data_IF_836872926188
#
_entry.id   IF_836872926188
#
_cell.length_a   1.000
_cell.length_b   1.000
_cell.length_c   1.000
_cell.angle_alpha   90.00
_cell.angle_beta   90.00
_cell.angle_gamma   90.00
#
_symmetry.space_group_name_H-M   'P 1'
#
loop_
_entity.id
_entity.type
_entity.pdbx_description
1 polymer ?
#
# COMPACT_ATOMS: atom_id res chain seq x y z
N UNK A 1 28.53 5.37 -18.97
CA UNK A 1 27.65 5.44 -17.49
C UNK A 1 25.99 5.02 -18.35
N UNK A 2 25.81 2.97 -17.70
CA UNK A 2 24.74 2.55 -18.12
C UNK A 2 23.40 3.18 -17.15
N UNK A 3 22.21 3.52 -18.05
CA UNK A 3 21.44 4.10 -17.06
C UNK A 3 20.18 3.01 -17.36
N UNK A 4 20.32 1.91 -16.19
CA UNK A 4 18.69 0.87 -16.16
C UNK A 4 17.78 1.32 -16.18
N UNK A 5 16.73 1.75 -17.12
CA UNK A 5 15.53 1.48 -16.89
C UNK A 5 14.86 1.01 -15.66
N UNK A 6 14.02 1.37 -15.21
CA UNK A 6 13.58 0.53 -14.16
C UNK A 6 12.39 -1.22 -14.89
N UNK A 7 12.78 -1.86 -14.50
CA UNK A 7 12.07 -3.17 -14.95
C UNK A 7 10.68 -2.78 -14.89
N UNK A 8 9.77 -3.68 -16.09
CA UNK A 8 8.58 -3.89 -15.74
C UNK A 8 7.99 -4.33 -15.38
N UNK A 9 7.63 -4.13 -13.82
CA UNK A 9 6.86 -5.06 -12.67
C UNK A 9 5.61 -6.30 -13.25
N UNK A 10 5.67 -6.99 -13.18
CA UNK A 10 5.54 -8.73 -13.71
C UNK A 10 3.78 -8.14 -12.90
N UNK A 11 2.42 -8.03 -13.63
CA UNK A 11 1.39 -8.58 -13.07
C UNK A 11 0.97 -9.33 -11.89
N UNK A 12 1.33 -10.35 -12.75
CA UNK A 12 0.69 -11.98 -12.01
C UNK A 12 1.99 -12.15 -10.85
N UNK A 13 2.92 -11.35 -10.32
CA UNK A 13 3.47 -11.38 -8.75
C UNK A 13 2.24 -11.11 -7.81
N UNK A 14 1.34 -11.72 -7.39
CA UNK A 14 1.04 -11.01 -6.44
C UNK A 14 1.86 -10.25 -5.57
N UNK A 15 1.33 -8.70 -4.89
CA UNK A 15 2.44 -7.35 -4.35
C UNK A 15 3.12 -8.10 -3.26
N UNK A 16 4.82 -8.31 -3.45
CA UNK A 16 5.77 -8.20 -2.44
C UNK A 16 4.84 -7.94 -0.76
N UNK A 17 5.36 -8.62 0.13
CA UNK A 17 4.88 -8.04 1.62
C UNK A 17 5.69 -6.95 1.64
N UNK A 18 6.41 -6.53 1.09
CA UNK A 18 7.32 -5.32 1.41
C UNK A 18 6.45 -4.26 0.71
N UNK A 19 6.06 -4.45 -0.47
CA UNK A 19 4.86 -3.75 -1.26
C UNK A 19 3.85 -3.24 -0.30
N UNK A 20 3.46 -4.27 0.07
CA UNK A 20 1.96 -4.18 0.84
C UNK A 20 2.38 -3.54 2.57
N UNK A 21 2.80 -3.97 2.77
CA UNK A 21 3.71 -2.93 4.20
C UNK A 21 3.88 -1.42 3.70
N UNK A 22 4.43 -1.07 2.52
CA UNK A 22 4.77 0.54 2.23
C UNK A 22 3.59 1.10 2.31
N UNK A 23 2.92 0.48 1.27
CA UNK A 23 0.91 0.98 1.25
C UNK A 23 0.29 1.31 2.46
N UNK A 24 0.64 0.32 3.14
CA UNK A 24 -0.34 0.41 4.36
C UNK A 24 0.75 1.47 5.16
N UNK A 25 1.61 1.74 5.26
CA UNK A 25 2.40 2.86 6.22
C UNK A 25 1.89 4.08 5.10
N UNK A 26 1.95 4.03 4.05
CA UNK A 26 1.53 5.51 3.37
C UNK A 26 0.09 5.84 3.84
N UNK A 27 -0.61 4.67 3.72
CA UNK A 27 -2.20 5.48 4.20
C UNK A 27 -2.29 5.41 5.72
N UNK A 28 -1.69 5.04 6.55
CA UNK A 28 -1.95 5.08 8.31
C UNK A 28 -0.70 6.61 8.37
N UNK A 29 -0.05 6.86 7.84
CA UNK A 29 0.64 7.99 7.88
C UNK A 29 0.02 9.45 7.37
N UNK A 30 -1.21 9.37 6.67
CA UNK A 30 -2.13 10.10 6.33
C UNK A 30 -2.45 11.20 7.49
N UNK A 31 -2.33 12.41 7.56
CA UNK A 31 -3.17 13.20 8.70
C UNK A 31 -4.60 13.40 8.50
N UNK A 32 -5.37 13.05 9.67
CA UNK A 32 -6.49 13.17 9.73
C UNK A 32 -6.75 14.08 10.91
N UNK A 33 -8.33 15.17 10.67
CA UNK A 33 -8.49 16.07 11.43
C UNK A 33 -9.82 15.72 12.14
N UNK A 34 -10.25 14.91 12.63
CA UNK A 34 -11.15 14.10 12.93
C UNK A 34 -10.95 12.41 12.81
N UNK A 35 -12.03 11.65 14.07
CA UNK A 35 -12.08 10.61 13.98
C UNK A 35 -12.22 9.97 12.85
N UNK A 36 -13.36 10.42 12.07
CA UNK A 36 -14.24 9.53 10.65
C UNK A 36 -13.34 9.73 9.44
N UNK A 37 -12.63 10.35 9.67
CA UNK A 37 -11.35 10.54 8.57
C UNK A 37 -9.92 9.40 9.32
N UNK A 38 -9.83 9.29 10.68
CA UNK A 38 -9.20 8.17 11.03
C UNK A 38 -9.39 6.79 10.64
N UNK A 39 -11.17 6.72 11.05
CA UNK A 39 -11.68 5.40 10.81
C UNK A 39 -11.91 5.22 9.45
N UNK A 40 -11.82 5.99 8.39
CA UNK A 40 -11.46 5.37 6.87
C UNK A 40 -10.57 4.96 6.18
N UNK A 41 -9.14 5.89 7.20
CA UNK A 41 -7.90 5.70 6.37
C UNK A 41 -7.62 4.16 7.23
N UNK A 42 -8.28 4.11 8.39
CA UNK A 42 -8.00 2.31 8.99
C UNK A 42 -8.82 1.64 7.78
N UNK A 43 -10.01 1.64 7.26
CA UNK A 43 -10.79 0.83 6.78
C UNK A 43 -9.78 0.77 5.03
N UNK A 44 -9.54 1.65 4.51
CA UNK A 44 -8.26 1.87 3.46
C UNK A 44 -7.46 0.60 3.83
N UNK A 45 -6.27 0.88 4.70
CA UNK A 45 -5.91 0.05 5.17
C UNK A 45 -5.80 -1.33 5.43
N UNK A 46 -6.99 -1.48 5.78
CA UNK A 46 -7.49 -2.97 6.29
C UNK A 46 -7.91 -3.64 4.72
N UNK A 47 -8.22 -3.05 3.77
CA UNK A 47 -8.85 -3.46 2.51
C UNK A 47 -7.60 -4.08 1.81
N UNK A 48 -6.76 -2.84 2.15
CA UNK A 48 -4.87 -3.62 1.21
C UNK A 48 -4.49 -4.96 2.11
N UNK A 49 -5.23 -5.38 3.01
CA UNK A 49 -4.49 -6.30 3.86
C UNK A 49 -5.42 -7.40 2.96
N UNK A 50 -6.45 -7.04 3.15
CA UNK A 50 -7.74 -8.11 3.01
C UNK A 50 -7.50 -8.91 2.13
N UNK A 51 -7.17 -7.87 0.69
CA UNK A 51 -7.07 -8.15 -0.89
C UNK A 51 -5.77 -8.91 -1.02
N UNK A 52 -4.83 -8.85 0.24
CA UNK A 52 -3.37 -9.69 -0.02
C UNK A 52 -3.66 -10.75 0.72
N UNK A 53 -4.56 -11.16 0.98
CA UNK A 53 -5.06 -12.55 1.60
C UNK A 53 -5.92 -13.12 1.67
N UNK A 54 -6.36 -12.67 0.08
CA UNK A 54 -7.85 -13.55 -0.07
C UNK A 54 -7.35 -14.29 -1.46
#
# INVERSE_FOLDING_TARGET
>A
MSVTAPKPHDPRVGAEPETIAAQVNDILSQPAQTLQEEAQLLEQAYNVLNDALS
#
